data_IF_350206687907
#
_entry.id   IF_350206687907
#
_cell.length_a   1.000
_cell.length_b   1.000
_cell.length_c   1.000
_cell.angle_alpha   90.00
_cell.angle_beta   90.00
_cell.angle_gamma   90.00
#
_symmetry.space_group_name_H-M   'P 1'
#
loop_
_entity.id
_entity.type
_entity.pdbx_description
1 polymer ?
#
# COMPACT_ATOMS: atom_id res chain seq x y z
N UNK A 1 -19.82 -0.45 -4.05
CA UNK A 1 -19.94 -1.23 -4.86
C UNK A 1 -21.29 -1.31 -5.87
N UNK A 2 -21.39 -0.78 -7.31
CA UNK A 2 -22.28 -1.00 -8.39
C UNK A 2 -22.55 -2.40 -8.63
N UNK A 3 -23.60 -2.18 -9.40
CA UNK A 3 -24.30 -3.78 -9.84
C UNK A 3 -23.16 -4.30 -11.19
N UNK A 4 -22.38 -3.41 -11.67
CA UNK A 4 -21.64 -3.60 -12.87
C UNK A 4 -20.43 -3.66 -12.15
N UNK A 5 -19.81 -3.13 -11.06
CA UNK A 5 -18.59 -3.69 -10.47
C UNK A 5 -18.56 -5.74 -9.90
N UNK A 6 -19.68 -5.60 -9.54
CA UNK A 6 -20.21 -6.74 -8.81
C UNK A 6 -20.23 -8.20 -9.81
N UNK A 7 -20.55 -7.44 -10.94
CA UNK A 7 -20.84 -8.68 -12.29
C UNK A 7 -19.54 -8.87 -12.69
N UNK A 8 -18.38 -8.05 -12.58
CA UNK A 8 -16.99 -8.30 -13.17
C UNK A 8 -16.20 -8.96 -12.39
N UNK A 9 -16.69 -8.60 -10.77
CA UNK A 9 -15.70 -9.73 -10.11
C UNK A 9 -16.54 -11.18 -10.07
N UNK A 10 -17.77 -11.34 -10.14
CA UNK A 10 -18.36 -12.41 -10.19
C UNK A 10 -17.62 -13.44 -11.68
N UNK A 11 -17.92 -12.43 -12.59
CA UNK A 11 -17.23 -13.03 -13.79
C UNK A 11 -15.64 -13.47 -13.51
N UNK A 12 -14.68 -12.40 -13.12
CA UNK A 12 -13.17 -12.98 -12.65
C UNK A 12 -13.13 -14.46 -11.82
N UNK A 13 -13.94 -14.37 -10.88
CA UNK A 13 -14.28 -15.22 -9.91
C UNK A 13 -14.48 -16.42 -10.72
N UNK A 14 -15.18 -16.82 -11.87
CA UNK A 14 -15.53 -17.47 -12.47
C UNK A 14 -14.17 -18.00 -13.66
N UNK A 15 -13.71 -17.20 -13.41
CA UNK A 15 -11.95 -16.67 -14.45
C UNK A 15 -12.12 -16.55 -16.06
N UNK A 16 -12.95 -15.58 -15.90
CA UNK A 16 -13.15 -14.19 -17.74
C UNK A 16 -11.69 -13.55 -16.76
N UNK A 17 -11.02 -14.14 -17.71
CA UNK A 17 -9.73 -12.97 -18.16
C UNK A 17 -9.63 -12.00 -18.09
N UNK A 18 -10.79 -11.23 -19.07
CA UNK A 18 -10.90 -10.06 -19.27
C UNK A 18 -11.51 -9.26 -18.17
N UNK A 19 -12.75 -10.02 -17.43
CA UNK A 19 -12.90 -9.36 -15.95
C UNK A 19 -11.51 -8.93 -15.16
N UNK A 20 -10.49 -10.55 -15.15
CA UNK A 20 -9.96 -9.70 -14.27
C UNK A 20 -8.96 -8.76 -14.40
N UNK A 21 -7.90 -9.14 -15.63
CA UNK A 21 -7.33 -8.05 -16.39
C UNK A 21 -8.18 -6.61 -15.60
N UNK A 22 -9.48 -5.87 -16.06
CA UNK A 22 -10.00 -5.12 -15.30
C UNK A 22 -9.79 -4.77 -13.82
N UNK A 23 -9.74 -6.29 -13.27
CA UNK A 23 -9.07 -6.01 -11.67
C UNK A 23 -8.27 -5.66 -11.34
N UNK A 24 -7.10 -5.87 -12.20
CA UNK A 24 -5.65 -5.72 -12.04
C UNK A 24 -5.81 -4.44 -12.48
N UNK A 25 -6.06 -3.77 -13.48
CA UNK A 25 -5.75 -2.29 -14.12
C UNK A 25 -6.83 -1.54 -12.83
N UNK A 26 -7.79 -1.79 -12.04
CA UNK A 26 -8.38 -0.88 -11.06
C UNK A 26 -7.61 -0.87 -9.83
N UNK A 27 -6.93 -1.92 -9.16
CA UNK A 27 -6.55 -2.35 -7.90
C UNK A 27 -5.05 -2.28 -7.77
N UNK A 28 -4.47 -2.54 -9.06
CA UNK A 28 -3.08 -2.71 -8.83
C UNK A 28 -2.24 -1.52 -8.29
N UNK A 29 -2.80 -0.46 -8.28
CA UNK A 29 -2.24 0.66 -7.43
C UNK A 29 -2.29 1.06 -6.12
N UNK A 30 -3.87 0.26 -5.36
CA UNK A 30 -3.93 0.15 -4.41
C UNK A 30 -3.10 -0.71 -3.56
N UNK A 31 -2.85 -1.88 -4.24
CA UNK A 31 -2.09 -3.22 -3.64
C UNK A 31 -0.67 -3.00 -4.18
N UNK A 32 -0.08 -1.71 -4.70
CA UNK A 32 1.38 -1.43 -4.74
C UNK A 32 0.99 -0.36 -3.06
N UNK A 33 0.41 0.42 -3.06
CA UNK A 33 0.59 1.43 -1.75
C UNK A 33 0.67 0.76 -0.39
N UNK A 34 -0.49 -0.48 -0.84
CA UNK A 34 -0.47 -1.40 0.84
C UNK A 34 1.36 -1.84 1.28
N UNK A 35 1.58 -2.78 -0.23
CA UNK A 35 2.94 -3.92 -0.20
C UNK A 35 3.91 -2.35 0.07
N UNK A 36 4.12 -1.16 -0.82
CA UNK A 36 4.88 -0.20 -0.23
C UNK A 36 4.93 0.54 1.02
N UNK A 37 3.60 0.27 1.84
CA UNK A 37 3.53 1.13 2.97
C UNK A 37 4.33 -0.18 3.84
N UNK A 38 4.44 -1.13 3.97
CA UNK A 38 5.27 -2.49 4.50
C UNK A 38 6.74 -2.61 4.31
N UNK A 39 7.14 -2.47 3.35
CA UNK A 39 8.05 -2.94 2.55
C UNK A 39 9.69 -1.51 2.42
N UNK A 40 8.92 -0.78 2.10
CA UNK A 40 9.37 0.97 1.66
C UNK A 40 10.54 0.37 0.97
N UNK A 41 10.20 0.49 -0.42
CA UNK A 41 11.16 -0.41 -1.42
C UNK A 41 10.21 -0.71 -2.48
N UNK A 42 10.28 0.00 -3.27
CA UNK A 42 9.55 0.15 -5.09
C UNK A 42 9.89 -1.37 -5.48
N UNK A 43 11.09 -1.58 -5.95
CA UNK A 43 10.57 -3.43 -6.52
C UNK A 43 10.47 -3.67 -5.75
N UNK A 44 10.53 -4.48 -4.58
CA UNK A 44 10.28 -5.55 -3.81
C UNK A 44 8.31 -5.14 -3.59
N UNK A 45 7.75 -3.94 -3.85
CA UNK A 45 6.08 -3.63 -3.62
C UNK A 45 5.77 -4.04 -5.07
N UNK A 46 6.48 -3.73 -6.18
CA UNK A 46 6.39 -4.20 -7.49
C UNK A 46 6.20 -5.37 -7.69
N UNK A 47 7.25 -6.17 -7.26
CA UNK A 47 7.19 -8.05 -6.98
C UNK A 47 6.05 -8.35 -6.05
N UNK A 48 6.00 -8.07 -4.89
CA UNK A 48 4.75 -8.69 -4.09
C UNK A 48 3.18 -8.15 -4.78
N UNK A 49 3.08 -6.97 -5.46
CA UNK A 49 1.90 -6.91 -6.12
C UNK A 49 1.76 -7.99 -7.49
N UNK A 50 2.59 -8.44 -8.07
CA UNK A 50 3.05 -9.37 -9.39
C UNK A 50 2.14 -10.67 -8.54
N UNK A 51 3.29 -10.96 -7.89
CA UNK A 51 3.05 -12.32 -7.11
C UNK A 51 1.62 -12.56 -6.09
N UNK A 52 0.89 -11.26 -5.82
CA UNK A 52 -0.61 -11.37 -5.19
C UNK A 52 -1.35 -11.28 -6.53
N UNK A 53 -1.44 -11.11 -7.69
CA UNK A 53 -2.07 -11.07 -8.65
C UNK A 53 -1.87 -12.83 -9.10
N UNK A 54 -1.03 -13.09 -9.17
CA UNK A 54 -0.61 -14.86 -9.89
C UNK A 54 -1.39 -15.40 -8.53
N UNK A 55 -0.81 -15.11 -7.44
CA UNK A 55 -1.81 -15.76 -6.19
C UNK A 55 -3.69 -15.65 -6.58
N UNK A 56 -3.50 -14.47 -6.67
CA UNK A 56 -5.33 -14.43 -6.53
C UNK A 56 -6.38 -14.71 -7.47
N UNK A 57 -5.06 -15.05 -9.10
CA UNK A 57 -5.67 -15.47 -10.06
C UNK A 57 -6.09 -17.18 -9.75
N UNK A 58 -4.41 -17.39 -9.47
CA UNK A 58 -4.63 -19.02 -9.33
C UNK A 58 -5.76 -19.84 -8.02
N UNK A 59 -6.27 -18.66 -7.11
CA UNK A 59 -7.00 -19.17 -5.91
C UNK A 59 -8.56 -18.56 -5.89
N UNK A 60 -9.03 -18.07 -6.99
CA UNK A 60 -10.38 -16.96 -6.97
C UNK A 60 -11.22 -17.27 -7.13
N UNK A 61 -11.38 -18.59 -6.86
CA UNK A 61 -12.72 -19.98 -7.35
C UNK A 61 -12.83 -19.80 -5.34
N UNK A 62 -11.79 -19.32 -4.34
CA UNK A 62 -12.04 -19.80 -2.97
C UNK A 62 -12.89 -18.27 -2.51
N UNK A 63 -13.40 -17.44 -3.51
CA UNK A 63 -14.32 -16.02 -2.77
C UNK A 63 -15.63 -16.42 -3.32
N UNK A 64 -16.23 -16.61 -2.73
CA UNK A 64 -17.97 -17.08 -2.87
C UNK A 64 -18.70 -15.46 -2.99
N UNK A 65 -18.02 -14.76 -2.10
CA UNK A 65 -19.09 -13.49 -1.97
C UNK A 65 -18.19 -12.09 -3.08
N UNK A 66 -18.63 -11.98 -4.44
CA UNK A 66 -18.24 -10.88 -5.49
C UNK A 66 -17.95 -9.77 -5.12
N UNK A 67 -18.46 -9.08 -3.47
CA UNK A 67 -18.28 -7.89 -2.51
C UNK A 67 -16.80 -7.94 -1.55
N UNK A 68 -16.59 -9.35 -1.49
CA UNK A 68 -15.51 -9.56 -0.61
C UNK A 68 -14.08 -9.80 -1.39
N UNK A 69 -14.53 -9.52 -2.41
CA UNK A 69 -13.13 -9.84 -3.59
C UNK A 69 -12.21 -8.82 -3.66
N UNK A 70 -12.22 -7.43 -3.41
CA UNK A 70 -11.04 -5.87 -3.18
C UNK A 70 -10.84 -6.46 -1.95
N UNK A 71 -11.85 -6.82 -0.74
CA UNK A 71 -10.75 -6.82 0.72
C UNK A 71 -9.85 -8.20 1.08
N UNK A 72 -10.01 -9.29 -0.10
CA UNK A 72 -9.97 -10.38 -0.05
C UNK A 72 -8.60 -10.20 -0.84
N UNK A 73 -7.89 -9.71 -1.96
CA UNK A 73 -7.01 -9.44 -2.98
C UNK A 73 -5.93 -8.83 -2.17
N UNK A 74 -6.56 -7.19 -1.26
CA UNK A 74 -5.27 -6.31 -0.11
C UNK A 74 -5.30 -7.23 0.75
N UNK A 75 -5.93 -8.07 1.24
CA UNK A 75 -5.47 -9.35 2.58
C UNK A 75 -4.67 -10.05 1.55
N UNK A 76 -4.08 -10.89 0.25
CA UNK A 76 -2.95 -11.38 -0.38
C UNK A 76 -2.01 -10.60 -0.46
N UNK A 77 -2.12 -9.28 -0.41
CA UNK A 77 -0.91 -8.59 -1.11
C UNK A 77 -0.39 -7.89 0.31
N UNK A 78 -0.99 -7.61 1.53
CA UNK A 78 -0.37 -7.90 2.82
C UNK A 78 0.18 -8.87 3.34
N UNK A 79 -0.36 -9.73 3.41
CA UNK A 79 0.24 -11.31 3.49
C UNK A 79 1.72 -11.49 3.46
N UNK A 80 1.66 -11.22 1.47
CA UNK A 80 2.79 -11.42 1.00
C UNK A 80 4.06 -10.77 1.93
N UNK A 81 3.41 -9.38 1.44
CA UNK A 81 4.70 -7.95 2.07
C UNK A 81 4.89 -8.56 3.42
N UNK A 82 4.39 -8.67 3.81
CA UNK A 82 4.52 -9.10 5.36
C UNK A 82 5.85 -10.45 5.85
N UNK A 83 5.64 -11.35 4.73
CA UNK A 83 6.57 -12.59 4.30
C UNK A 83 7.71 -12.07 3.80
N UNK A 84 7.59 -11.00 3.07
CA UNK A 84 8.80 -10.95 2.68
C UNK A 84 9.53 -9.90 3.79
N UNK A 85 9.21 -8.61 4.05
CA UNK A 85 10.08 -8.24 5.22
C UNK A 85 10.25 -9.55 6.62
N UNK A 86 9.24 -9.88 6.90
CA UNK A 86 10.30 -10.99 7.92
C UNK A 86 11.32 -11.55 7.63
N UNK A 87 11.36 -12.13 6.32
CA UNK A 87 12.71 -12.88 5.74
C UNK A 87 13.45 -11.86 5.57
N UNK A 88 13.98 -10.92 5.70
CA UNK A 88 14.63 -9.63 5.55
C UNK A 88 15.18 -9.63 6.66
N UNK A 89 15.00 -9.97 7.69
CA UNK A 89 15.13 -10.20 9.26
C UNK A 89 15.45 -11.30 9.48
N UNK A 90 15.45 -12.40 9.26
CA UNK A 90 15.60 -13.89 9.24
C UNK A 90 16.89 -14.16 8.54
N UNK A 91 17.36 -13.43 7.54
CA UNK A 91 18.67 -13.32 6.92
C UNK A 91 19.74 -12.69 7.73
N UNK A 92 21.03 -13.12 8.38
CA UNK A 92 21.94 -12.94 8.79
C UNK A 92 22.23 -12.12 7.70
N UNK A 93 22.25 -10.64 7.98
CA UNK A 93 23.56 -10.04 7.20
C UNK A 93 24.71 -11.07 6.79
N UNK A 94 24.82 -11.42 5.55
CA UNK A 94 25.83 -11.70 4.86
C UNK A 94 26.17 -9.95 4.59
N UNK A 95 27.28 -9.78 5.38
CA UNK A 95 28.45 -8.68 4.89
C UNK A 95 28.94 -8.21 3.44
N UNK A 96 28.15 -8.37 2.87
CA UNK A 96 27.64 -7.37 1.86
C UNK A 96 27.23 -6.03 1.89
N UNK A 97 28.04 -5.14 2.08
CA UNK A 97 27.73 -3.61 2.37
C UNK A 97 26.35 -3.26 1.65
N UNK A 98 24.96 -3.50 1.38
CA UNK A 98 23.93 -2.49 0.53
C UNK A 98 24.85 -1.39 0.60
N UNK A 99 25.17 -0.72 -0.88
CA UNK A 99 25.62 0.40 -0.32
C UNK A 99 24.87 1.01 0.32
N UNK A 100 25.09 1.38 1.47
CA UNK A 100 24.60 2.68 2.55
C UNK A 100 24.81 3.99 1.94
N UNK A 101 23.57 4.18 1.15
CA UNK A 101 23.67 5.92 0.82
C UNK A 101 23.81 6.50 2.28
N UNK A 102 25.04 6.93 2.17
CA UNK A 102 25.66 7.40 3.44
C UNK A 102 24.47 8.90 3.84
N UNK A 103 24.45 8.79 5.25
CA UNK A 103 23.24 9.80 5.45
C UNK A 103 23.62 10.99 5.13
N UNK A 104 23.82 11.62 3.75
CA UNK A 104 23.89 13.14 3.64
C UNK A 104 23.47 13.96 4.98
N UNK A 105 24.39 14.56 5.23
CA UNK A 105 23.81 15.37 6.15
C UNK A 105 22.48 16.03 6.19
N UNK A 106 21.64 16.11 7.47
CA UNK A 106 20.42 16.13 7.32
C UNK A 106 19.62 17.65 6.88
N UNK A 107 21.07 18.86 5.99
CA UNK A 107 20.81 19.66 5.78
C UNK A 107 20.78 20.11 3.92
N UNK A 108 21.05 18.65 3.54
CA UNK A 108 20.82 18.59 2.32
C UNK A 108 20.05 17.61 1.61
N UNK A 109 19.00 16.96 2.38
CA UNK A 109 17.49 15.83 2.03
C UNK A 109 16.25 16.88 1.58
N UNK A 110 16.79 16.37 -0.15
CA UNK A 110 15.71 17.22 -0.47
C UNK A 110 14.00 16.75 -0.16
N UNK A 111 12.96 18.08 -0.19
CA UNK A 111 12.04 17.69 0.57
C UNK A 111 10.71 16.41 0.46
N UNK A 112 11.08 15.98 -1.32
CA UNK A 112 10.85 14.53 -1.18
C UNK A 112 11.65 13.63 -0.45
N UNK A 113 12.63 13.58 -0.30
CA UNK A 113 13.48 12.75 0.80
C UNK A 113 12.80 12.34 2.17
N UNK A 114 12.41 13.69 2.85
CA UNK A 114 11.88 13.98 3.92
C UNK A 114 10.79 13.73 4.04
N UNK A 115 9.62 13.86 2.98
CA UNK A 115 8.67 13.49 2.94
C UNK A 115 8.55 11.35 2.70
N UNK A 116 9.31 11.62 2.53
CA UNK A 116 9.26 9.78 2.38
C UNK A 116 10.05 8.75 3.73
N UNK A 117 10.87 10.07 4.50
CA UNK A 117 11.15 9.82 5.72
C UNK A 117 10.25 9.63 6.74
N UNK A 118 9.26 11.03 6.74
CA UNK A 118 8.16 11.24 7.26
C UNK A 118 6.71 9.87 7.20
N UNK A 119 6.54 9.39 6.08
CA UNK A 119 5.90 8.81 5.86
C UNK A 119 6.15 7.12 5.95
N UNK A 120 7.61 7.08 5.85
CA UNK A 120 8.40 5.76 6.82
C UNK A 120 8.05 5.29 7.94
N UNK A 121 7.93 6.81 8.76
CA UNK A 121 7.69 6.69 10.24
C UNK A 121 6.51 6.50 10.63
N UNK A 122 5.50 6.51 9.57
CA UNK A 122 4.09 6.16 10.56
C UNK A 122 4.16 4.45 10.19
N UNK A 123 3.18 4.10 11.59
CA UNK A 123 2.67 2.92 11.61
C UNK A 123 2.16 2.39 10.37
N UNK A 124 1.94 1.07 9.73
CA UNK A 124 1.52 0.52 8.47
C UNK A 124 0.06 1.10 8.18
N UNK A 125 -1.20 0.90 9.01
CA UNK A 125 -2.44 1.82 8.62
C UNK A 125 -2.66 3.21 8.15
N UNK A 126 -2.04 3.87 9.26
CA UNK A 126 -2.17 4.98 8.82
C UNK A 126 -0.89 5.77 7.45
N UNK A 127 -0.28 4.99 7.31
CA UNK A 127 0.43 5.08 5.90
C UNK A 127 0.00 4.71 4.76
N UNK A 128 -1.32 3.75 4.87
CA UNK A 128 -1.67 3.11 3.14
C UNK A 128 -2.64 3.88 3.13
N UNK A 129 -3.55 4.54 4.74
CA UNK A 129 -4.50 5.60 4.19
C UNK A 129 -4.06 6.64 3.85
N UNK A 130 -2.74 7.32 4.07
CA UNK A 130 -2.40 8.46 3.20
C UNK A 130 -1.70 8.23 2.04
N UNK A 131 -1.56 7.34 1.64
CA UNK A 131 -1.13 6.80 0.59
C UNK A 131 -2.30 6.80 -0.77
N UNK A 132 -3.44 5.85 -0.34
CA UNK A 132 -4.55 5.62 -0.88
C UNK A 132 -5.16 6.63 -1.08
N UNK A 133 -5.03 7.83 0.20
CA UNK A 133 -5.90 9.31 0.02
C UNK A 133 -5.33 10.49 -1.25
N UNK A 134 -3.66 10.73 -0.98
CA UNK A 134 -3.05 11.70 -1.46
C UNK A 134 -2.38 11.42 -2.62
N UNK A 135 -1.86 10.12 -2.90
CA UNK A 135 -1.00 9.55 -3.96
C UNK A 135 -1.76 8.48 -4.67
N UNK A 136 -3.13 7.97 -4.60
CA UNK A 136 -4.06 7.23 -5.30
C UNK A 136 -5.26 8.21 -5.54
N UNK A 137 -5.09 9.38 -4.89
CA UNK A 137 -6.76 10.21 -4.84
C UNK A 137 -8.08 9.54 -4.85
N UNK A 138 -7.79 8.36 -3.94
CA UNK A 138 -9.67 7.71 -4.12
C UNK A 138 -9.98 8.10 -3.00
N UNK A 139 -11.13 8.41 -2.83
CA UNK A 139 -12.10 8.46 -2.10
C UNK A 139 -12.21 8.00 -0.47
N UNK A 140 -12.82 8.40 0.37
CA UNK A 140 -13.11 8.06 1.48
C UNK A 140 -13.75 6.60 1.58
N UNK A 141 -14.98 6.02 0.65
CA UNK A 141 -15.76 5.26 1.00
C UNK A 141 -15.08 3.82 0.55
N UNK A 142 -14.13 4.27 -0.74
CA UNK A 142 -13.13 3.31 -1.35
C UNK A 142 -12.01 2.68 -0.60
N UNK A 143 -11.44 3.88 0.09
CA UNK A 143 -10.73 3.39 1.19
C UNK A 143 -11.37 2.76 2.17
N UNK A 144 -12.37 3.08 3.08
CA UNK A 144 -12.74 2.11 4.00
C UNK A 144 -12.70 0.81 3.81
N UNK A 145 -13.47 0.56 2.64
CA UNK A 145 -13.99 -0.81 1.98
C UNK A 145 -12.26 -1.51 1.91
N UNK A 146 -11.61 -0.77 1.12
CA UNK A 146 -9.76 -1.35 0.84
C UNK A 146 -9.59 -1.91 2.38
N UNK A 147 -9.70 -0.71 3.34
CA UNK A 147 -8.85 -1.19 4.57
C UNK A 147 -9.39 -1.64 5.97
N UNK A 148 -10.74 -1.72 5.26
CA UNK A 148 -11.77 -2.73 6.19
C UNK A 148 -12.06 -1.50 7.55
N UNK A 149 -12.27 -0.28 7.41
CA UNK A 149 -12.04 0.85 8.52
C UNK A 149 -13.20 1.81 7.99
N UNK A 150 -14.28 2.34 9.28
CA UNK A 150 -15.57 2.58 9.44
C UNK A 150 -15.09 4.05 9.00
N UNK A 151 -15.99 5.32 8.36
CA UNK A 151 -15.44 6.66 8.08
C UNK A 151 -14.63 7.67 9.38
N UNK A 152 -15.27 7.22 10.61
CA UNK A 152 -14.47 7.81 11.79
C UNK A 152 -13.18 7.51 12.12
N UNK A 153 -13.36 5.81 12.13
CA UNK A 153 -11.78 5.65 12.37
C UNK A 153 -10.77 6.00 11.01
N UNK A 154 -10.90 5.97 9.81
CA UNK A 154 -10.16 6.31 8.52
C UNK A 154 -9.88 7.89 8.96
N UNK A 155 -11.13 8.98 9.33
CA UNK A 155 -10.60 10.05 9.37
C UNK A 155 -9.93 10.57 10.38
N UNK A 156 -9.77 9.86 11.81
CA UNK A 156 -9.07 9.93 12.71
C UNK A 156 -7.80 9.54 12.44
N UNK A 157 -7.31 8.45 11.79
CA UNK A 157 -6.44 8.18 11.15
C UNK A 157 -5.68 9.09 10.64
N UNK A 158 -6.21 9.59 9.24
CA UNK A 158 -5.78 10.65 8.19
C UNK A 158 -5.09 11.73 9.21
N UNK A 159 -6.31 12.20 9.87
CA UNK A 159 -6.27 13.21 10.82
C UNK A 159 -5.01 13.22 12.11
N UNK A 160 -4.44 12.27 12.14
CA UNK A 160 -3.44 11.96 13.49
C UNK A 160 -2.00 11.85 12.54
N UNK A 161 -1.99 11.28 11.37
CA UNK A 161 -0.96 10.88 10.58
C UNK A 161 -0.48 11.98 10.15
N UNK A 162 -1.41 12.91 9.28
CA UNK A 162 -1.23 14.35 8.97
C UNK A 162 -0.90 15.33 10.00
N UNK A 163 -0.73 15.29 11.34
CA UNK A 163 -0.63 16.12 12.13
C UNK A 163 1.00 15.23 12.57
N UNK A 164 1.37 13.81 12.39
CA UNK A 164 2.85 13.62 12.76
C UNK A 164 3.65 13.98 11.95
N UNK A 165 3.03 13.88 10.26
CA UNK A 165 3.97 14.29 9.20
C UNK A 165 4.46 15.73 9.16
N UNK A 166 3.41 16.60 9.97
CA UNK A 166 3.26 18.25 9.84
C UNK A 166 4.73 18.42 10.93
N UNK A 167 4.34 18.29 11.93
CA UNK A 167 5.77 18.21 12.81
C UNK A 167 6.83 17.86 12.53
N UNK A 168 6.69 16.61 11.83
CA UNK A 168 8.42 16.35 11.22
C UNK A 168 8.67 17.16 9.73
N UNK A 169 7.96 17.19 9.24
CA UNK A 169 8.37 18.02 7.93
C UNK A 169 8.60 19.61 8.19
N UNK A 170 7.92 20.74 9.13
CA UNK A 170 8.19 21.98 10.01
C UNK A 170 9.63 22.43 9.62
N UNK A 171 10.22 21.59 9.74
CA UNK A 171 11.49 22.04 9.83
C UNK A 171 12.59 22.46 8.30
N UNK A 172 11.82 21.45 7.64
CA UNK A 172 12.39 21.59 6.37
C UNK A 172 11.55 22.86 5.60
N UNK A 173 10.32 23.19 5.88
CA UNK A 173 9.07 24.12 4.84
C UNK A 173 10.05 25.08 5.74
N UNK A 174 10.91 25.48 7.03
CA UNK A 174 10.86 26.88 7.26
C UNK A 174 12.28 27.25 7.24
N UNK A 175 13.00 26.36 6.08
CA UNK A 175 14.06 26.82 5.43
C UNK A 175 14.23 27.08 4.08
N UNK A 176 12.82 26.91 3.62
CA UNK A 176 12.45 27.70 2.27
C UNK A 176 11.77 29.08 2.14
N UNK A 177 11.67 29.70 2.97
CA UNK A 177 11.78 31.00 3.36
C UNK A 177 12.69 32.31 3.32
#
# INVERSE_FOLDING_TARGET
>A
MDASEREQYRAAIHGDREAFEMIIRTHSRALFAIAYGILQNREEAEDVVQDSLVKAWKTRWRVRDPEKFPAWLAAIARHRAHDVFRKRRTVPLSEEPIDAIEPEPANTMTLDRQLHSALADLPELPRAALTLRYFEEMDYRTIENKLGLTNGALRGILGRALASMRKQLRPAMASMD
#
